data_IF_382587384584
#
_entry.id   IF_382587384584
#
_cell.length_a   1.000
_cell.length_b   1.000
_cell.length_c   1.000
_cell.angle_alpha   90.00
_cell.angle_beta   90.00
_cell.angle_gamma   90.00
#
_symmetry.space_group_name_H-M   'P 1'
#
loop_
_entity.id
_entity.type
_entity.pdbx_description
1 polymer ?
#
# COMPACT_ATOMS: atom_id res chain seq x y z
N UNK A 1 -17.11 -42.81 -20.89
CA UNK A 1 -16.99 -42.51 -22.72
C UNK A 1 -16.58 -40.95 -22.59
N UNK A 2 -15.94 -40.41 -21.67
CA UNK A 2 -15.48 -38.89 -22.11
C UNK A 2 -14.03 -38.75 -20.99
N UNK A 3 -12.63 -38.93 -22.04
CA UNK A 3 -11.30 -38.63 -21.77
C UNK A 3 -10.67 -37.60 -22.56
N UNK A 4 -12.19 -37.32 -23.17
CA UNK A 4 -11.00 -36.35 -25.13
C UNK A 4 -11.45 -34.99 -24.89
N UNK A 5 -12.40 -34.34 -24.34
CA UNK A 5 -13.21 -32.98 -24.09
C UNK A 5 -11.58 -31.88 -23.57
N UNK A 6 -11.18 -31.87 -22.74
CA UNK A 6 -10.12 -31.17 -21.98
C UNK A 6 -8.98 -30.91 -22.85
N UNK A 7 -8.08 -32.12 -23.60
CA UNK A 7 -7.48 -31.96 -24.19
C UNK A 7 -7.50 -30.90 -25.51
N UNK A 8 -8.68 -31.08 -26.31
CA UNK A 8 -9.00 -30.36 -27.23
C UNK A 8 -9.51 -28.98 -26.64
N UNK A 9 -10.15 -28.58 -25.73
CA UNK A 9 -9.99 -27.00 -25.02
C UNK A 9 -8.21 -26.90 -25.06
N UNK A 10 -7.39 -27.46 -24.45
CA UNK A 10 -6.52 -27.06 -24.05
C UNK A 10 -5.80 -26.64 -25.26
N UNK A 11 -5.64 -27.42 -26.38
CA UNK A 11 -5.29 -27.02 -27.48
C UNK A 11 -5.78 -25.95 -28.11
N UNK A 12 -6.94 -25.54 -28.20
CA UNK A 12 -7.69 -24.97 -28.80
C UNK A 12 -7.19 -23.44 -27.83
N UNK A 13 -6.78 -23.51 -26.67
CA UNK A 13 -6.53 -22.00 -26.01
C UNK A 13 -5.10 -21.54 -26.23
N UNK A 14 -4.16 -23.38 -26.35
CA UNK A 14 -2.55 -22.66 -26.50
C UNK A 14 -2.55 -21.91 -28.08
N UNK A 15 -3.34 -22.19 -28.72
CA UNK A 15 -3.44 -21.32 -30.34
C UNK A 15 -3.54 -19.65 -29.44
N UNK A 16 -4.46 -19.48 -28.98
CA UNK A 16 -4.76 -18.11 -28.68
C UNK A 16 -3.40 -17.27 -27.74
N UNK A 17 -2.55 -18.05 -26.86
CA UNK A 17 -1.53 -17.46 -26.14
C UNK A 17 -0.41 -16.63 -27.21
N UNK A 18 -0.35 -16.53 -28.31
CA UNK A 18 0.72 -15.83 -28.87
C UNK A 18 0.56 -14.34 -28.98
N UNK A 19 -1.32 -14.32 -29.60
CA UNK A 19 -1.86 -13.08 -29.59
C UNK A 19 -2.12 -12.46 -28.24
N UNK A 20 -2.86 -13.37 -26.82
CA UNK A 20 -3.13 -12.92 -25.99
C UNK A 20 -1.35 -12.26 -25.56
N UNK A 21 -0.50 -12.89 -25.49
CA UNK A 21 0.86 -12.52 -24.87
C UNK A 21 0.85 -10.85 -26.05
N UNK A 22 0.71 -11.14 -26.86
CA UNK A 22 1.04 -9.88 -27.74
C UNK A 22 0.16 -8.26 -27.37
N UNK A 23 -0.85 -9.13 -27.45
CA UNK A 23 -1.79 -7.57 -26.85
C UNK A 23 -1.67 -7.51 -25.68
N UNK A 24 -1.33 -7.92 -24.73
CA UNK A 24 -0.12 -7.79 -23.24
C UNK A 24 0.54 -6.94 -23.01
N UNK A 25 1.33 -7.49 -23.76
CA UNK A 25 2.88 -6.92 -24.19
C UNK A 25 2.83 -5.17 -24.56
N UNK A 26 1.84 -5.42 -26.17
CA UNK A 26 1.61 -3.70 -26.65
C UNK A 26 0.74 -2.54 -24.78
N UNK A 27 -0.07 -3.28 -24.74
CA UNK A 27 -1.09 -2.39 -23.88
C UNK A 27 -0.32 -2.00 -22.55
N UNK A 28 0.28 -3.08 -22.39
CA UNK A 28 1.09 -2.74 -20.73
C UNK A 28 2.66 -2.58 -20.89
N UNK A 29 2.92 -1.59 -22.48
CA UNK A 29 4.30 -1.29 -22.40
C UNK A 29 5.21 -0.26 -22.07
N UNK A 30 3.82 0.41 -21.36
CA UNK A 30 4.32 2.13 -20.36
C UNK A 30 4.57 1.35 -19.12
N UNK A 31 4.31 -0.05 -18.40
CA UNK A 31 4.72 -0.34 -17.42
C UNK A 31 6.78 -1.07 -17.25
N UNK A 32 6.78 -1.17 -16.24
CA UNK A 32 8.47 -1.54 -16.04
C UNK A 32 8.49 -3.08 -16.29
N UNK A 33 9.61 -3.62 -16.83
CA UNK A 33 9.88 -5.12 -16.72
C UNK A 33 8.94 -5.95 -16.01
N UNK A 34 8.94 -5.96 -14.53
CA UNK A 34 8.75 -6.93 -14.08
C UNK A 34 6.73 -6.67 -13.64
N UNK A 35 6.60 -5.39 -13.89
CA UNK A 35 5.12 -5.35 -13.76
C UNK A 35 5.02 -5.68 -15.32
N UNK A 36 5.42 -5.38 -16.04
CA UNK A 36 4.33 -5.70 -17.93
C UNK A 36 4.38 -7.28 -17.33
N UNK A 37 5.73 -8.45 -16.98
CA UNK A 37 5.68 -9.44 -17.31
C UNK A 37 4.55 -10.34 -16.03
N UNK A 38 4.07 -9.33 -15.41
CA UNK A 38 3.61 -10.04 -14.14
C UNK A 38 1.72 -9.69 -15.04
N UNK A 39 1.56 -8.17 -15.47
CA UNK A 39 0.34 -7.87 -16.57
C UNK A 39 0.32 -8.84 -17.76
N UNK A 40 1.49 -9.95 -18.23
CA UNK A 40 1.24 -10.90 -19.26
C UNK A 40 0.47 -11.79 -18.78
N UNK A 41 1.18 -12.50 -17.83
CA UNK A 41 0.31 -13.65 -16.41
C UNK A 41 -1.14 -13.51 -16.46
N UNK A 42 -1.11 -12.18 -16.21
CA UNK A 42 -2.51 -12.34 -15.41
C UNK A 42 -2.98 -12.44 -16.69
N UNK A 43 -3.22 -11.62 -18.24
CA UNK A 43 -3.94 -11.63 -19.12
C UNK A 43 -3.96 -12.94 -19.69
N UNK A 44 -2.54 -13.98 -19.28
CA UNK A 44 -2.91 -15.20 -20.12
C UNK A 44 -4.21 -15.87 -19.03
N UNK A 45 -3.79 -15.85 -17.62
CA UNK A 45 -4.54 -16.35 -17.16
C UNK A 45 -5.91 -15.95 -16.44
N UNK A 46 -6.59 -14.91 -16.75
CA UNK A 46 -7.56 -14.21 -17.16
C UNK A 46 -8.39 -14.89 -18.56
N UNK A 47 -7.54 -14.58 -19.53
CA UNK A 47 -7.91 -15.34 -20.75
C UNK A 47 -8.22 -16.81 -20.91
N UNK A 48 -7.61 -17.67 -19.88
CA UNK A 48 -8.04 -19.03 -19.70
C UNK A 48 -9.77 -18.88 -18.96
N UNK A 49 -9.75 -18.24 -17.92
CA UNK A 49 -10.76 -18.29 -17.37
C UNK A 49 -11.81 -17.68 -18.28
N UNK A 50 -11.72 -16.55 -19.13
CA UNK A 50 -12.78 -16.00 -19.94
C UNK A 50 -13.21 -16.98 -21.45
N UNK A 51 -11.76 -18.06 -21.99
CA UNK A 51 -12.42 -18.94 -22.69
C UNK A 51 -13.06 -20.03 -22.40
N UNK A 52 -13.12 -20.60 -20.99
CA UNK A 52 -13.74 -21.53 -20.73
C UNK A 52 -15.53 -21.19 -20.58
N UNK A 53 -15.03 -19.82 -19.92
CA UNK A 53 -17.08 -19.32 -20.03
C UNK A 53 -17.56 -18.96 -20.99
N UNK A 54 -17.00 -18.87 -22.33
CA UNK A 54 -17.07 -18.06 -23.44
C UNK A 54 -17.58 -19.70 -23.90
N UNK A 55 -16.47 -20.73 -24.09
CA UNK A 55 -16.96 -21.71 -24.86
C UNK A 55 -17.94 -22.42 -24.08
N UNK A 56 -18.14 -22.53 -22.70
CA UNK A 56 -19.68 -23.08 -22.18
C UNK A 56 -20.94 -22.46 -22.19
N UNK A 57 -20.47 -20.97 -23.35
CA UNK A 57 -22.18 -20.50 -23.84
C UNK A 57 -22.10 -20.41 -25.50
N UNK A 58 -21.45 -21.75 -25.45
CA UNK A 58 -21.26 -22.12 -27.28
C UNK A 58 -20.27 -20.84 -28.44
N UNK A 59 -19.79 -20.10 -27.47
CA UNK A 59 -19.00 -19.17 -28.40
C UNK A 59 -17.39 -19.66 -28.05
N UNK A 60 -16.83 -20.06 -29.47
CA UNK A 60 -15.51 -20.65 -29.09
C UNK A 60 -14.38 -19.73 -29.62
N UNK A 61 -13.82 -18.87 -28.79
CA UNK A 61 -12.49 -17.94 -29.12
C UNK A 61 -11.73 -17.79 -30.13
N UNK A 62 -11.72 -19.37 -30.84
CA UNK A 62 -10.46 -19.11 -31.51
C UNK A 62 -11.21 -18.52 -32.95
N UNK A 63 -12.86 -18.47 -33.09
CA UNK A 63 -13.18 -18.17 -34.22
C UNK A 63 -12.85 -16.52 -33.92
N UNK A 64 -12.64 -15.69 -33.07
CA UNK A 64 -12.27 -13.83 -32.96
C UNK A 64 -11.53 -14.41 -32.18
N UNK A 65 -10.14 -14.64 -32.68
CA UNK A 65 -8.63 -14.27 -31.27
C UNK A 65 -8.25 -13.41 -31.41
N UNK A 66 -8.18 -12.11 -32.30
CA UNK A 66 -7.96 -10.93 -32.03
C UNK A 66 -8.36 -10.43 -31.02
N UNK A 67 -9.80 -10.34 -31.42
CA UNK A 67 -11.21 -9.47 -30.53
C UNK A 67 -11.01 -9.94 -29.35
N UNK A 68 -10.92 -11.13 -28.53
CA UNK A 68 -10.82 -11.84 -27.67
C UNK A 68 -9.62 -11.68 -27.09
N UNK A 69 -8.51 -11.50 -27.66
CA UNK A 69 -7.17 -10.99 -26.89
C UNK A 69 -7.28 -9.23 -26.48
N UNK A 70 -7.51 -8.48 -27.41
CA UNK A 70 -8.34 -7.64 -27.24
C UNK A 70 -8.96 -6.83 -25.98
N UNK A 71 -10.38 -8.04 -25.74
CA UNK A 71 -10.80 -7.47 -24.77
C UNK A 71 -10.12 -8.21 -23.64
N UNK A 72 -9.53 -9.17 -23.57
CA UNK A 72 -9.24 -9.83 -22.37
C UNK A 72 -7.68 -9.05 -21.90
N UNK A 73 -6.95 -8.47 -22.84
CA UNK A 73 -6.22 -7.32 -21.76
C UNK A 73 -6.68 -6.11 -21.45
N UNK A 74 -7.62 -5.54 -22.19
CA UNK A 74 -8.34 -4.20 -21.77
C UNK A 74 -9.31 -4.53 -20.28
N UNK A 75 -9.57 -5.81 -20.03
CA UNK A 75 -10.42 -6.53 -18.56
C UNK A 75 -9.51 -6.27 -17.86
N UNK A 76 -8.17 -6.68 -18.00
CA UNK A 76 -6.39 -6.96 -17.04
C UNK A 76 -6.30 -4.83 -17.11
N UNK A 77 -6.40 -4.61 -17.81
CA UNK A 77 -6.27 -3.34 -17.92
C UNK A 77 -7.14 -2.36 -16.95
N UNK A 78 -8.19 -2.54 -16.80
CA UNK A 78 -9.54 -2.57 -15.97
C UNK A 78 -9.42 -2.72 -14.78
N UNK A 79 -8.27 -4.04 -14.11
CA UNK A 79 -7.88 -4.69 -12.66
C UNK A 79 -8.88 -5.57 -12.65
N UNK A 80 -9.92 -6.45 -13.62
CA UNK A 80 -9.95 -7.82 -13.80
C UNK A 80 -8.90 -8.80 -13.35
N UNK A 81 -8.38 -9.88 -12.83
CA UNK A 81 -7.65 -10.47 -12.40
C UNK A 81 -8.36 -11.91 -11.21
N UNK A 82 -7.74 -13.02 -12.17
CA UNK A 82 -8.20 -14.59 -11.95
C UNK A 82 -7.11 -14.40 -10.43
N UNK A 83 -6.42 -14.15 -10.19
CA UNK A 83 -5.05 -14.15 -9.34
C UNK A 83 -5.58 -13.46 -8.03
N UNK A 84 -5.74 -12.12 -8.87
CA UNK A 84 -5.91 -10.89 -7.40
C UNK A 84 -7.66 -10.85 -6.99
N UNK A 85 -7.91 -10.80 -5.72
CA UNK A 85 -9.21 -10.31 -5.43
C UNK A 85 -9.22 -8.89 -5.28
N UNK A 86 -10.12 -7.86 -6.13
CA UNK A 86 -10.20 -6.71 -6.07
C UNK A 86 -11.04 -6.40 -5.17
N UNK A 87 -10.93 -5.69 -3.77
CA UNK A 87 -11.56 -4.94 -2.78
C UNK A 87 -11.80 -3.62 -3.13
N UNK A 88 -13.52 -3.51 -2.98
CA UNK A 88 -13.90 -2.24 -3.47
C UNK A 88 -13.49 -1.06 -2.00
N UNK A 89 -13.36 -1.67 -1.18
CA UNK A 89 -12.43 -0.94 -0.08
C UNK A 89 -10.86 -0.89 -0.03
N UNK A 90 -9.81 -1.34 -1.08
CA UNK A 90 -8.57 -1.03 -1.51
C UNK A 90 -8.79 0.12 -2.64
N UNK A 91 -7.87 1.09 -1.51
CA UNK A 91 -7.68 2.45 -2.06
C UNK A 91 -6.50 2.24 -2.16
N UNK A 92 -5.50 1.58 -2.32
CA UNK A 92 -4.42 1.35 -3.20
C UNK A 92 -4.07 0.40 -4.45
N UNK A 93 -5.61 -0.25 -4.57
CA UNK A 93 -5.84 -0.55 -5.49
C UNK A 93 -5.57 -0.47 -7.02
N UNK A 94 -4.64 -0.23 -7.88
CA UNK A 94 -4.45 0.46 -9.04
C UNK A 94 -5.31 0.39 -10.09
N UNK A 95 -6.58 0.00 -9.89
CA UNK A 95 -7.35 0.53 -11.23
C UNK A 95 -8.64 1.43 -10.31
N UNK A 96 -7.83 2.21 -8.87
CA UNK A 96 -8.33 3.27 -8.58
C UNK A 96 -7.86 4.89 -8.47
N UNK A 97 -7.19 4.80 -9.46
CA UNK A 97 -6.06 5.85 -9.89
C UNK A 97 -7.22 7.71 -9.67
N UNK A 98 -6.69 7.82 -9.04
CA UNK A 98 -6.80 9.55 -8.95
C UNK A 98 -8.10 9.80 -8.14
N UNK A 99 -8.71 8.66 -6.83
CA UNK A 99 -9.60 9.37 -5.60
C UNK A 99 -8.81 9.30 -3.96
N UNK A 100 -7.75 8.59 -4.13
CA UNK A 100 -6.91 9.22 -2.95
C UNK A 100 -5.60 9.28 -3.13
N UNK A 101 -4.94 10.08 -2.57
CA UNK A 101 -3.34 10.58 -2.80
C UNK A 101 -2.88 9.73 -1.89
N UNK A 102 -1.53 8.60 -2.14
CA UNK A 102 -1.22 8.40 -1.63
C UNK A 102 0.35 8.97 -0.81
N UNK A 103 0.74 8.96 0.43
CA UNK A 103 1.78 9.87 1.02
C UNK A 103 2.69 8.45 1.81
N UNK A 104 3.59 9.13 1.46
CA UNK A 104 4.54 8.33 2.17
C UNK A 104 5.23 8.33 3.73
N UNK A 105 4.92 7.66 4.43
CA UNK A 105 4.60 7.01 5.90
C UNK A 105 5.84 8.04 6.46
N UNK A 106 6.79 8.29 6.16
CA UNK A 106 8.19 8.92 6.70
C UNK A 106 8.22 10.57 6.53
N UNK A 107 6.98 11.34 6.08
CA UNK A 107 6.57 12.60 5.78
C UNK A 107 5.48 13.19 6.85
N UNK A 108 5.42 14.07 7.41
CA UNK A 108 4.36 14.73 7.65
C UNK A 108 3.20 14.51 7.54
N UNK A 109 2.03 13.79 7.98
CA UNK A 109 1.15 14.34 7.27
C UNK A 109 0.55 15.41 6.87
N UNK A 110 -0.11 15.71 5.33
CA UNK A 110 -0.76 17.05 5.25
C UNK A 110 -1.90 17.38 6.46
N UNK A 111 -1.67 18.68 6.93
CA UNK A 111 -2.14 19.25 7.98
C UNK A 111 -2.56 19.52 8.85
N UNK A 112 -1.29 18.60 9.22
CA UNK A 112 -0.85 18.84 11.05
C UNK A 112 0.75 18.43 10.94
N UNK A 113 1.32 17.93 12.39
CA UNK A 113 2.48 18.23 12.87
C UNK A 113 3.06 16.38 12.38
N UNK A 114 4.39 16.11 12.91
CA UNK A 114 4.90 15.29 12.83
C UNK A 114 4.30 14.08 13.82
N UNK A 115 4.36 14.62 15.03
CA UNK A 115 3.53 13.89 16.32
C UNK A 115 2.51 13.17 16.37
N UNK A 116 1.68 13.48 15.02
CA UNK A 116 0.45 12.72 15.22
C UNK A 116 0.64 10.90 14.48
N UNK A 117 2.27 11.30 14.22
CA UNK A 117 2.50 9.53 13.96
C UNK A 117 3.11 9.17 15.01
N UNK A 118 3.32 9.99 16.05
CA UNK A 118 3.83 9.66 17.40
C UNK A 118 2.62 9.05 18.66
N UNK A 119 1.36 9.31 18.10
CA UNK A 119 0.42 8.95 18.79
C UNK A 119 0.01 7.22 19.27
N UNK A 120 0.40 7.09 20.89
CA UNK A 120 0.49 5.74 21.44
C UNK A 120 -0.74 4.76 20.54
N UNK A 121 -1.63 5.06 20.19
CA UNK A 121 -2.93 4.40 19.72
C UNK A 121 -3.94 5.31 18.49
N UNK A 122 -3.75 4.93 17.46
CA UNK A 122 -4.76 5.79 16.54
C UNK A 122 -5.99 4.52 16.86
N UNK A 123 -6.49 3.75 17.68
CA UNK A 123 -7.51 3.19 18.21
C UNK A 123 -7.86 3.29 19.33
N UNK A 124 -7.52 4.37 19.30
CA UNK A 124 -7.89 5.12 21.20
C UNK A 124 -9.31 5.88 20.93
N UNK A 125 -9.95 6.02 21.78
CA UNK A 125 -11.34 7.44 21.76
C UNK A 125 -10.61 8.29 21.36
N UNK A 126 -11.88 9.14 20.37
CA UNK A 126 -11.48 10.46 19.47
C UNK A 126 -11.10 11.47 20.21
N UNK A 127 -11.92 11.65 21.39
CA UNK A 127 -11.35 12.58 22.64
C UNK A 127 -10.27 12.54 22.88
N UNK A 128 -9.34 11.62 23.09
CA UNK A 128 -8.20 11.05 23.61
C UNK A 128 -6.94 11.41 22.70
N UNK A 129 -7.26 10.96 21.44
CA UNK A 129 -6.61 11.85 19.92
C UNK A 129 -6.49 13.01 20.33
N UNK A 130 -7.85 13.67 20.14
CA UNK A 130 -8.25 15.27 20.19
C UNK A 130 -7.02 15.76 21.17
N UNK A 131 -7.39 15.39 22.44
CA UNK A 131 -6.71 16.06 23.25
C UNK A 131 -5.12 15.76 23.19
N UNK A 132 -4.49 14.85 22.95
CA UNK A 132 -3.16 14.60 22.55
C UNK A 132 -2.53 15.19 21.82
N UNK A 133 -3.42 15.75 20.47
CA UNK A 133 -3.08 16.04 19.38
C UNK A 133 -2.90 18.00 19.43
N UNK A 134 -3.44 18.27 20.83
CA UNK A 134 -3.51 19.91 21.21
C UNK A 134 -2.09 19.91 21.72
N UNK A 135 -2.30 19.09 22.93
CA UNK A 135 -1.23 19.05 24.33
C UNK A 135 -0.19 19.02 24.00
N UNK A 136 0.81 17.87 23.13
CA UNK A 136 1.64 17.41 22.92
C UNK A 136 2.75 18.63 22.23
N UNK A 137 2.49 18.95 21.48
CA UNK A 137 2.57 20.43 20.69
C UNK A 137 2.89 21.54 21.48
N UNK A 138 2.07 21.70 22.56
CA UNK A 138 1.98 22.79 23.52
C UNK A 138 2.99 22.49 24.55
N UNK A 139 3.22 21.44 24.77
CA UNK A 139 4.16 20.86 25.87
C UNK A 139 5.32 20.84 25.04
N UNK A 140 5.76 20.12 24.12
CA UNK A 140 6.39 20.21 23.32
C UNK A 140 7.11 21.73 22.88
N UNK A 141 6.56 22.62 23.23
CA UNK A 141 6.78 24.23 23.01
C UNK A 141 7.44 25.07 24.37
N UNK A 142 7.14 24.12 25.15
CA UNK A 142 7.62 24.64 26.84
C UNK A 142 9.32 23.87 27.15
N UNK A 143 9.34 23.12 26.43
CA UNK A 143 10.81 22.47 26.21
C UNK A 143 12.04 23.33 25.88
N UNK A 144 12.67 23.13 26.75
CA UNK A 144 14.43 23.56 26.46
C UNK A 144 14.60 22.93 25.09
N UNK A 145 15.48 23.58 24.00
CA UNK A 145 15.49 23.61 22.98
C UNK A 145 16.54 21.88 22.51
N UNK A 146 17.00 21.64 23.58
CA UNK A 146 17.56 20.17 23.65
C UNK A 146 16.85 18.93 24.37
N UNK A 147 16.10 19.33 24.81
CA UNK A 147 15.17 18.10 25.43
C UNK A 147 14.13 18.52 25.19
N UNK A 148 13.33 19.44 23.89
CA UNK A 148 12.70 19.34 22.89
C UNK A 148 13.09 18.07 21.75
N UNK A 149 14.62 18.35 20.97
CA UNK A 149 14.60 17.55 20.20
C UNK A 149 15.05 16.11 20.44
N UNK A 150 15.51 15.78 22.22
CA UNK A 150 15.56 14.33 22.57
C UNK A 150 14.21 13.98 22.87
N UNK A 151 13.24 14.58 23.36
CA UNK A 151 11.69 14.19 23.11
C UNK A 151 10.88 13.61 21.63
N UNK A 152 11.27 14.63 20.97
CA UNK A 152 11.10 14.29 19.02
C UNK A 152 11.74 13.20 18.63
N UNK A 153 12.92 13.04 19.42
CA UNK A 153 13.78 11.26 18.51
C UNK A 153 12.43 10.26 19.44
N UNK A 154 12.43 10.36 20.91
CA UNK A 154 11.86 9.42 21.20
C UNK A 154 10.86 8.91 20.74
N UNK A 155 9.95 9.89 20.53
CA UNK A 155 8.55 9.95 20.17
C UNK A 155 8.28 9.53 18.64
N UNK A 156 9.62 9.64 17.55
CA UNK A 156 9.38 8.70 16.67
C UNK A 156 10.45 7.40 16.97
N UNK A 157 10.72 6.99 17.79
CA UNK A 157 10.67 5.49 18.26
C UNK A 157 12.30 5.50 17.93
N UNK A 158 12.96 6.35 17.79
CA UNK A 158 14.62 5.91 17.55
C UNK A 158 14.84 5.79 19.50
N UNK A 159 16.11 4.86 19.04
CA UNK A 159 16.96 4.19 19.60
C UNK A 159 17.45 5.27 21.36
N UNK A 160 17.74 4.95 22.28
CA UNK A 160 18.85 5.85 23.45
C UNK A 160 20.17 5.80 22.46
N UNK A 161 20.70 5.15 21.58
CA UNK A 161 21.99 5.16 21.08
C UNK A 161 21.88 6.57 20.40
N UNK A 162 20.45 6.29 19.13
CA UNK A 162 20.73 7.12 17.97
C UNK A 162 20.16 8.54 18.31
N UNK A 163 19.32 8.75 19.88
CA UNK A 163 18.92 10.45 20.12
C UNK A 163 20.80 10.40 20.78
N UNK A 164 21.44 10.14 21.12
CA UNK A 164 22.48 10.06 22.02
C UNK A 164 23.08 10.62 20.67
N UNK A 165 23.27 10.08 19.82
CA UNK A 165 25.05 10.33 18.45
C UNK A 165 23.95 11.73 17.54
N UNK A 166 22.65 11.67 17.83
CA UNK A 166 21.65 13.19 17.17
C UNK A 166 22.13 14.39 18.03
N UNK A 167 22.09 14.08 19.06
CA UNK A 167 22.57 15.08 20.02
C UNK A 167 23.48 15.32 20.51
N UNK A 168 24.45 14.90 20.89
CA UNK A 168 26.05 14.99 21.24
C UNK A 168 25.51 14.60 22.82
N UNK A 169 24.77 14.17 23.24
CA UNK A 169 24.51 14.06 24.73
C UNK A 169 25.17 12.18 24.50
N UNK A 170 25.50 11.91 26.03
CA UNK A 170 25.69 9.98 26.51
C UNK A 170 24.18 9.62 26.18
N UNK A 171 24.35 7.96 26.01
CA UNK A 171 23.11 7.73 26.35
C UNK A 171 22.49 7.59 27.99
N UNK A 172 23.36 7.52 29.02
CA UNK A 172 23.05 7.41 30.67
C UNK A 172 22.25 9.19 30.07
N UNK A 173 22.68 10.21 29.89
CA UNK A 173 22.45 11.78 29.69
C UNK A 173 20.55 11.17 29.11
N UNK A 174 20.45 10.69 28.09
CA UNK A 174 19.39 10.49 27.20
C UNK A 174 18.50 9.58 27.88
N UNK A 175 18.84 8.69 28.74
CA UNK A 175 18.16 8.00 29.50
C UNK A 175 17.26 8.61 30.61
N UNK A 176 18.12 9.53 31.17
CA UNK A 176 17.80 10.24 32.30
C UNK A 176 16.95 11.04 31.56
N UNK A 177 16.95 12.14 31.05
CA UNK A 177 16.35 12.69 30.19
C UNK A 177 14.98 12.55 29.92
N UNK A 178 14.79 10.76 29.13
CA UNK A 178 13.47 10.31 29.12
C UNK A 178 12.57 10.37 30.42
N UNK A 179 12.95 9.98 31.32
CA UNK A 179 12.10 10.17 32.88
C UNK A 179 11.90 11.21 33.05
N UNK A 180 13.06 12.44 33.21
CA UNK A 180 12.42 13.81 32.97
C UNK A 180 11.58 14.52 31.99
N UNK A 181 11.40 14.26 30.89
CA UNK A 181 10.31 14.06 30.20
C UNK A 181 9.13 13.97 30.42
N UNK A 182 8.99 12.33 30.78
CA UNK A 182 7.66 11.80 30.96
C UNK A 182 6.97 12.66 32.44
N UNK A 183 7.86 12.76 33.46
CA UNK A 183 8.00 13.59 34.49
C UNK A 183 6.80 14.94 34.45
N UNK A 184 8.11 15.62 33.70
CA UNK A 184 7.39 17.08 32.61
C UNK A 184 6.51 16.58 32.20
N UNK A 185 5.66 16.00 31.24
CA UNK A 185 4.45 15.75 30.62
C UNK A 185 3.04 15.61 31.59
N UNK A 186 3.18 14.78 32.70
CA UNK A 186 2.43 14.14 33.81
C UNK A 186 2.35 15.87 34.34
N UNK A 187 3.72 16.98 34.76
CA UNK A 187 3.31 18.24 35.31
C UNK A 187 2.49 19.13 34.72
N UNK A 188 2.74 18.97 33.48
CA UNK A 188 2.26 19.86 32.48
C UNK A 188 0.42 19.70 32.61
N UNK A 189 -0.11 18.42 32.72
CA UNK A 189 -1.20 18.37 32.67
C UNK A 189 -2.05 18.56 34.30
N UNK A 190 -1.41 18.69 35.08
CA UNK A 190 -1.34 18.51 36.58
C UNK A 190 -1.57 20.30 36.69
N UNK A 191 -1.31 21.16 36.28
CA UNK A 191 -1.07 22.66 36.01
C UNK A 191 -2.68 23.15 35.51
N UNK A 192 -3.36 22.21 34.88
CA UNK A 192 -4.56 22.46 34.59
C UNK A 192 -6.23 22.49 35.53
#
# INVERSE_FOLDING_TARGET
MTEHAPTHAHAAFLSLLPRLRTHARVRFRHLNWSDREEAVADTVAYGFASFLRLTARGKHPAAFPAVFAHFVARAVANGRSVVRRLSARDVTAGYRKGRAAVHRLEGPAPGGGWWRDAAPDRRGRVADQAAFNLDFPAWLATLPAVKRTVAELLARGHGTGEAAGATGLSAGRVSQLRRELADSWVDFHAGF
#
